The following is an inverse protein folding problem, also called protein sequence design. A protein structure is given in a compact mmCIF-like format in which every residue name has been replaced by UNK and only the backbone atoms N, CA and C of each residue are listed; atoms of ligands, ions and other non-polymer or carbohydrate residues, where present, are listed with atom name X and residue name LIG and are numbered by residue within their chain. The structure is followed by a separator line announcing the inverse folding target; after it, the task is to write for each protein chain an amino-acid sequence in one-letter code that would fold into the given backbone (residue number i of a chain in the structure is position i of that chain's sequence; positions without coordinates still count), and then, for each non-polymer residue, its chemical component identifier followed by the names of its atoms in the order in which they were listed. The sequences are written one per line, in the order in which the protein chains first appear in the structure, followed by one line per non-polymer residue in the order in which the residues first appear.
data_IF_074098271527
#
_entry.id   IF_074098271527
#
_cell.length_a   1.000
_cell.length_b   1.000
_cell.length_c   1.000
_cell.angle_alpha   90.00
_cell.angle_beta   90.00
_cell.angle_gamma   90.00
#
_symmetry.space_group_name_H-M   'P 1'
#
loop_
_entity.id
_entity.type
_entity.pdbx_description
1 polymer ?
#
# COMPACT_ATOMS: atom_id res chain seq x y z
N UNK A 1 3.76 29.75 -4.52
CA UNK A 1 2.73 28.70 -3.90
C UNK A 1 3.52 27.44 -3.99
N UNK A 2 4.27 27.10 -2.60
CA UNK A 2 4.78 25.78 -2.17
C UNK A 2 3.85 24.34 -2.44
N UNK A 3 3.57 23.72 -3.37
CA UNK A 3 2.91 22.55 -3.53
C UNK A 3 3.72 21.29 -2.60
N UNK A 4 3.16 21.09 -1.44
CA UNK A 4 3.91 20.63 -0.58
C UNK A 4 3.41 18.71 -0.97
N UNK A 5 3.27 18.35 -1.96
CA UNK A 5 3.44 17.11 -2.03
C UNK A 5 4.01 15.69 -1.98
N UNK A 6 3.88 15.69 -0.15
CA UNK A 6 4.11 14.81 0.81
C UNK A 6 3.32 14.71 1.17
N UNK A 7 2.89 13.23 1.57
CA UNK A 7 2.14 13.23 3.25
C UNK A 7 1.92 14.12 4.42
N UNK A 8 2.22 15.52 4.04
CA UNK A 8 2.15 16.58 5.23
C UNK A 8 1.21 16.29 6.25
N UNK A 9 1.33 15.83 7.16
CA UNK A 9 0.35 15.09 8.35
C UNK A 9 0.00 16.17 9.33
N UNK A 10 -0.80 17.25 8.99
CA UNK A 10 -1.04 18.26 9.67
C UNK A 10 -1.62 18.18 11.17
N UNK A 11 -0.49 17.96 12.34
CA UNK A 11 -1.19 17.64 13.04
C UNK A 11 -1.34 18.80 14.40
N UNK A 12 -2.51 18.99 14.94
CA UNK A 12 -2.28 20.00 16.59
C UNK A 12 -1.96 18.77 17.55
N UNK A 13 -1.02 19.83 17.65
CA UNK A 13 -0.44 19.45 19.43
C UNK A 13 -0.62 20.38 20.69
N UNK A 14 0.17 19.75 21.67
CA UNK A 14 0.05 20.74 22.88
C UNK A 14 0.59 21.79 22.88
N UNK A 15 0.97 23.07 23.41
CA UNK A 15 1.38 24.36 22.94
C UNK A 15 2.72 24.13 23.47
N UNK A 16 2.81 23.36 24.94
CA UNK A 16 4.32 22.85 25.43
C UNK A 16 5.09 22.23 24.70
N UNK A 17 4.40 21.33 24.13
CA UNK A 17 4.75 20.19 23.71
C UNK A 17 5.54 20.72 22.12
N UNK A 18 5.06 21.53 21.26
CA UNK A 18 5.07 22.14 20.27
C UNK A 18 6.47 23.34 20.41
N UNK A 19 6.51 24.23 21.71
CA UNK A 19 7.58 25.10 22.31
C UNK A 19 8.36 24.28 22.32
N UNK A 20 8.71 23.04 22.96
CA UNK A 20 9.61 22.12 23.13
C UNK A 20 10.65 21.95 22.13
N UNK A 21 9.65 21.40 21.15
CA UNK A 21 10.46 20.92 19.73
C UNK A 21 10.74 21.85 18.78
N UNK A 22 9.80 23.05 18.95
CA UNK A 22 10.50 24.32 18.05
C UNK A 22 11.87 24.88 18.69
N UNK A 23 11.84 25.25 20.15
CA UNK A 23 12.98 25.64 20.57
C UNK A 23 14.55 23.94 20.65
N UNK A 24 14.03 23.17 20.49
CA UNK A 24 14.73 21.84 20.39
C UNK A 24 15.32 21.53 21.95
N UNK A 25 14.23 21.42 22.83
CA UNK A 25 14.29 21.16 24.25
C UNK A 25 14.06 19.19 23.77
N UNK A 26 13.53 19.38 23.24
CA UNK A 26 13.11 17.79 22.69
C UNK A 26 13.14 17.44 21.24
N UNK A 27 13.32 16.38 21.45
CA UNK A 27 13.22 15.47 19.71
C UNK A 27 12.11 14.51 19.71
N UNK A 28 11.54 14.55 20.94
CA UNK A 28 10.54 13.49 20.75
C UNK A 28 9.03 13.91 20.75
N UNK A 29 8.43 13.55 19.62
CA UNK A 29 6.61 13.87 19.33
C UNK A 29 6.12 12.57 20.14
N UNK A 30 5.24 12.73 20.74
CA UNK A 30 4.22 11.72 20.96
C UNK A 30 2.57 12.49 20.44
N UNK A 31 1.78 11.39 19.40
CA UNK A 31 0.73 11.66 18.87
C UNK A 31 -0.09 10.55 19.38
N UNK A 32 -2.16 10.70 19.48
CA UNK A 32 -2.72 10.13 19.58
C UNK A 32 -2.62 8.98 18.40
N UNK A 33 -3.19 7.58 18.63
CA UNK A 33 -2.87 6.86 17.60
C UNK A 33 -3.83 7.50 16.44
N UNK A 34 -2.80 7.16 15.58
CA UNK A 34 -3.89 7.12 13.87
C UNK A 34 -3.49 6.07 13.42
N UNK A 35 -5.04 5.62 11.91
CA UNK A 35 -4.54 4.10 11.64
C UNK A 35 -3.45 4.82 9.85
N UNK A 36 -3.29 5.93 9.90
CA UNK A 36 -2.15 6.40 8.99
C UNK A 36 -0.77 5.61 9.19
N UNK A 37 -0.20 5.50 8.05
CA UNK A 37 1.08 4.46 8.15
C UNK A 37 1.67 5.52 8.11
N UNK A 38 2.73 6.11 9.17
CA UNK A 38 3.65 7.29 9.40
C UNK A 38 5.10 6.45 9.54
N UNK A 39 5.98 7.24 8.87
CA UNK A 39 6.91 6.09 8.82
C UNK A 39 8.17 7.31 9.23
N UNK A 40 9.51 6.67 9.56
CA UNK A 40 10.90 7.41 9.31
C UNK A 40 11.44 8.23 7.96
N UNK A 41 11.68 9.44 7.88
CA UNK A 41 11.55 10.25 6.57
C UNK A 41 9.92 10.74 5.94
N UNK A 42 9.18 10.68 7.38
CA UNK A 42 8.07 11.73 6.75
C UNK A 42 7.88 13.08 6.97
N UNK A 43 7.48 13.88 6.79
CA UNK A 43 7.07 15.30 7.06
C UNK A 43 6.12 15.25 7.94
N UNK A 44 5.76 16.69 8.80
CA UNK A 44 4.78 16.47 9.87
C UNK A 44 5.06 18.69 9.56
N UNK A 45 3.50 19.00 9.74
CA UNK A 45 3.13 20.19 10.08
C UNK A 45 2.58 20.36 11.22
N UNK A 46 3.27 20.90 12.21
CA UNK A 46 2.81 20.59 13.59
C UNK A 46 2.08 21.79 13.85
N UNK A 47 1.24 22.28 14.66
CA UNK A 47 0.33 23.64 15.00
C UNK A 47 0.20 23.18 16.59
N UNK A 48 0.26 24.94 17.40
CA UNK A 48 -0.04 24.47 18.53
C UNK A 48 -1.32 24.61 18.63
N UNK A 49 -2.08 23.63 19.85
CA UNK A 49 -3.83 23.67 20.08
C UNK A 49 -4.45 25.33 20.06
N UNK A 50 -3.65 26.20 20.86
CA UNK A 50 -4.04 27.68 21.05
C UNK A 50 -3.73 28.71 19.76
N UNK A 51 -3.16 28.68 18.61
CA UNK A 51 -3.05 28.83 17.65
C UNK A 51 -2.43 27.97 16.37
N UNK A 52 -3.38 27.44 15.86
CA UNK A 52 -3.98 26.63 14.72
C UNK A 52 -2.80 27.64 12.97
N UNK A 53 -2.37 28.77 13.09
CA UNK A 53 -2.07 29.85 12.01
C UNK A 53 -0.46 29.80 12.30
N UNK A 54 -0.29 29.68 13.75
CA UNK A 54 1.09 29.11 13.76
C UNK A 54 1.65 27.69 13.58
N UNK A 55 2.49 27.57 12.49
CA UNK A 55 2.98 26.20 12.11
C UNK A 55 4.47 26.04 12.36
N UNK A 56 5.37 24.99 12.30
CA UNK A 56 6.62 24.51 11.86
C UNK A 56 6.47 23.32 11.11
N UNK A 57 7.52 22.79 10.64
CA UNK A 57 7.58 21.50 9.53
C UNK A 57 8.62 20.79 10.31
N UNK A 58 8.88 19.63 10.86
CA UNK A 58 9.36 18.54 11.09
C UNK A 58 9.55 16.79 10.23
N UNK A 59 10.81 16.99 10.28
CA UNK A 59 11.19 15.76 8.95
C UNK A 59 11.25 14.56 10.94
N UNK A 60 10.49 13.24 10.16
CA UNK A 60 10.72 12.09 11.22
C UNK A 60 12.27 11.20 11.37
N UNK A 61 12.88 11.36 12.06
CA UNK A 61 14.21 11.05 11.31
C UNK A 61 14.71 9.60 12.75
N UNK A 62 13.32 9.13 13.43
CA UNK A 62 13.60 8.01 14.10
C UNK A 62 12.67 7.33 13.47
N UNK A 63 12.73 5.79 13.99
CA UNK A 63 11.35 4.46 13.94
C UNK A 63 10.30 5.83 14.58
N UNK A 64 9.17 5.26 13.93
CA UNK A 64 8.18 5.43 14.50
C UNK A 64 7.44 4.04 15.36
N UNK A 65 7.23 4.32 16.45
CA UNK A 65 6.64 3.08 17.95
C UNK A 65 5.21 3.32 18.24
N UNK A 66 4.17 2.55 18.31
CA UNK A 66 3.22 2.50 18.69
C UNK A 66 3.33 1.61 20.47
N UNK A 67 2.55 3.03 21.33
CA UNK A 67 2.80 2.94 22.64
C UNK A 67 1.49 1.98 22.54
N UNK A 68 1.21 0.49 22.95
CA UNK A 68 -0.02 -0.01 23.44
C UNK A 68 -0.51 0.25 24.65
N UNK A 69 -2.16 -0.17 25.23
CA UNK A 69 -2.82 0.12 26.26
C UNK A 69 -2.90 -1.86 27.08
N UNK A 70 -3.20 -1.54 28.31
CA UNK A 70 -2.90 -3.34 29.31
C UNK A 70 -3.35 -4.08 28.32
N UNK A 71 -4.73 -3.52 26.78
CA UNK A 71 -5.42 -5.17 26.19
C UNK A 71 -4.81 -5.09 25.02
N UNK A 72 -3.42 -4.17 25.01
CA UNK A 72 -2.40 -4.77 23.52
C UNK A 72 -2.89 -3.35 22.39
N UNK A 73 -3.82 -2.85 22.78
CA UNK A 73 -4.90 -1.94 21.66
C UNK A 73 -3.76 -0.89 21.50
N UNK A 74 -3.14 -0.17 20.71
CA UNK A 74 -2.51 0.86 19.76
C UNK A 74 -3.07 1.95 20.28
N UNK A 75 -2.46 3.20 21.20
CA UNK A 75 -3.04 4.17 21.91
C UNK A 75 -2.29 5.49 21.13
N UNK A 76 -1.22 5.46 20.97
CA UNK A 76 0.03 6.62 21.09
C UNK A 76 1.00 6.18 19.91
N UNK A 77 1.51 7.24 19.18
CA UNK A 77 2.10 6.96 18.32
C UNK A 77 3.87 7.96 18.61
N UNK A 78 5.07 7.36 18.99
CA UNK A 78 5.69 7.73 19.32
C UNK A 78 7.17 8.15 18.05
N UNK A 79 7.74 8.93 18.38
CA UNK A 79 8.85 9.37 16.90
C UNK A 79 9.93 10.86 17.15
N UNK A 80 10.99 10.32 16.70
CA UNK A 80 11.87 11.33 16.77
C UNK A 80 11.91 12.06 15.50
N UNK A 81 11.68 13.80 15.71
CA UNK A 81 11.70 14.31 14.81
C UNK A 81 12.46 15.73 14.85
N UNK A 82 12.92 16.42 13.58
CA UNK A 82 13.94 17.12 13.71
C UNK A 82 13.23 18.54 12.87
N UNK A 83 13.28 19.67 13.91
CA UNK A 83 12.80 20.42 12.74
C UNK A 83 12.99 20.84 11.51
N UNK A 84 13.03 21.46 10.10
CA UNK A 84 13.49 21.99 9.20
C UNK A 84 13.26 23.38 9.34
N UNK A 85 14.15 24.14 9.78
CA UNK A 85 14.36 25.84 9.89
C UNK A 85 14.79 26.15 8.18
N UNK A 86 13.95 27.01 7.86
CA UNK A 86 13.84 27.27 6.93
C UNK A 86 15.01 28.65 7.27
N UNK A 87 16.37 28.29 6.57
CA UNK A 87 17.17 29.38 6.92
C UNK A 87 17.24 30.19 6.16
N UNK A 88 16.15 31.46 5.79
CA UNK A 88 15.96 32.25 5.08
C UNK A 88 17.71 33.26 4.72
N UNK A 89 18.13 32.87 5.01
CA UNK A 89 19.50 33.73 4.44
C UNK A 89 20.45 33.41 3.08
N UNK A 90 19.71 32.09 2.58
CA UNK A 90 20.62 31.91 1.62
C UNK A 90 19.98 30.84 0.53
N UNK A 91 19.16 31.65 -0.89
CA UNK A 91 18.50 30.78 -1.93
C UNK A 91 18.98 29.74 -2.15
N UNK A 92 20.56 29.18 -1.90
CA UNK A 92 20.46 27.75 -2.42
C UNK A 92 20.10 26.78 -1.69
N UNK A 93 20.59 27.45 -0.10
CA UNK A 93 20.20 26.95 1.26
C UNK A 93 18.58 26.43 0.85
N UNK A 94 18.25 27.04 0.51
CA UNK A 94 16.45 26.76 0.37
C UNK A 94 16.36 25.82 -0.84
N UNK A 95 16.86 26.34 -1.93
CA UNK A 95 16.76 25.31 -3.09
C UNK A 95 17.02 23.73 -3.00
N UNK A 96 18.31 23.52 -1.90
CA UNK A 96 18.94 22.25 -1.89
C UNK A 96 18.29 21.35 -0.70
N UNK A 97 17.47 22.27 -0.04
CA UNK A 97 17.34 21.26 1.00
C UNK A 97 15.49 21.24 0.24
N UNK A 98 14.71 22.27 -0.09
CA UNK A 98 13.82 21.65 -1.34
C UNK A 98 13.86 20.37 -2.19
N UNK A 99 15.67 19.83 -2.76
CA UNK A 99 15.42 18.94 -3.36
C UNK A 99 15.85 17.51 -2.63
N UNK A 100 16.50 17.77 -1.23
CA UNK A 100 16.19 16.74 -0.74
C UNK A 100 15.49 16.24 -0.10
N UNK A 101 13.89 17.11 0.14
CA UNK A 101 13.00 16.50 0.05
C UNK A 101 12.56 15.82 -0.91
N UNK A 102 12.54 16.53 -2.65
CA UNK A 102 12.08 15.76 -3.39
C UNK A 102 12.66 14.52 -3.52
N UNK A 103 13.89 14.31 -3.58
CA UNK A 103 14.43 13.28 -3.38
C UNK A 103 14.14 11.99 -2.43
N UNK A 104 13.56 12.48 -1.24
CA UNK A 104 13.12 11.38 -0.63
C UNK A 104 11.67 11.29 -0.56
N UNK A 105 11.13 11.65 -1.24
CA UNK A 105 9.60 11.43 -1.84
C UNK A 105 9.70 10.47 -2.89
N UNK A 106 10.72 10.79 -3.55
CA UNK A 106 10.83 10.21 -5.26
C UNK A 106 10.96 8.27 -4.33
N UNK A 107 12.09 8.59 -3.46
CA UNK A 107 12.39 6.89 -3.14
C UNK A 107 11.12 6.20 -2.28
N UNK A 108 10.69 7.07 -1.92
CA UNK A 108 8.90 6.50 -1.34
C UNK A 108 8.03 5.99 -2.00
N UNK A 109 7.62 6.38 -3.53
CA UNK A 109 7.13 6.34 -4.23
C UNK A 109 7.61 5.59 -5.48
N UNK A 110 8.89 4.98 -5.10
CA UNK A 110 9.40 4.04 -5.83
C UNK A 110 9.22 2.77 -4.84
N UNK A 111 9.46 3.01 -3.40
CA UNK A 111 9.02 1.52 -2.45
C UNK A 111 7.38 1.28 -2.62
N UNK A 112 6.88 2.39 -2.70
CA UNK A 112 5.34 2.03 -2.82
C UNK A 112 5.08 1.08 -4.25
N UNK A 113 5.87 2.13 -5.55
CA UNK A 113 5.55 1.09 -6.50
C UNK A 113 5.88 -0.32 -6.46
N UNK A 114 6.97 -0.57 -5.99
CA UNK A 114 7.26 -2.11 -5.41
C UNK A 114 6.61 -2.87 -4.65
N UNK A 115 5.73 -2.47 -3.84
CA UNK A 115 5.17 -3.11 -2.88
C UNK A 115 3.91 -3.55 -3.51
N UNK A 116 3.38 -2.58 -4.21
CA UNK A 116 2.11 -2.83 -5.60
C UNK A 116 2.88 -3.62 -6.52
N UNK A 117 3.57 -3.49 -6.93
CA UNK A 117 3.75 -5.26 -8.57
C UNK A 117 3.69 -6.36 -7.43
N UNK A 118 4.86 -6.46 -6.44
CA UNK A 118 5.00 -7.42 -5.86
C UNK A 118 3.32 -8.13 -5.42
N UNK A 119 2.40 -7.29 -4.99
CA UNK A 119 1.18 -7.49 -4.32
C UNK A 119 0.36 -7.80 -5.80
N UNK A 120 0.60 -7.19 -6.95
CA UNK A 120 -0.30 -7.90 -8.40
C UNK A 120 0.00 -9.31 -8.65
N UNK A 121 1.61 -9.10 -8.36
CA UNK A 121 2.28 -10.41 -8.82
C UNK A 121 1.82 -11.93 -8.29
N UNK A 122 1.45 -11.58 -7.04
CA UNK A 122 1.13 -12.44 -5.82
C UNK A 122 -0.17 -12.97 -6.23
N UNK A 123 -1.37 -11.89 -6.35
CA UNK A 123 -2.86 -11.79 -7.44
C UNK A 123 -2.89 -12.72 -8.31
N UNK A 124 -2.02 -12.37 -9.06
CA UNK A 124 -1.87 -12.85 -10.90
C UNK A 124 -1.38 -14.42 -10.29
N UNK A 125 -0.83 -15.02 -9.48
CA UNK A 125 -0.18 -16.16 -9.14
C UNK A 125 -1.43 -16.85 -8.55
N UNK A 126 -2.18 -16.16 -7.49
CA UNK A 126 -3.26 -16.94 -6.97
C UNK A 126 -4.57 -17.70 -8.13
N UNK A 127 -4.48 -16.26 -9.01
CA UNK A 127 -5.42 -16.48 -10.25
C UNK A 127 -5.16 -17.43 -10.71
N UNK A 128 -3.95 -17.95 -11.68
CA UNK A 128 -3.00 -18.68 -12.40
C UNK A 128 -3.26 -20.72 -11.13
N UNK A 129 -3.69 -20.16 -10.12
CA UNK A 129 -4.00 -21.66 -9.03
C UNK A 129 -4.94 -21.91 -8.90
N UNK A 130 -5.86 -20.77 -9.12
CA UNK A 130 -7.06 -20.87 -9.40
C UNK A 130 -8.05 -21.64 -10.40
N UNK A 131 -7.49 -21.12 -11.43
CA UNK A 131 -7.95 -21.65 -12.91
C UNK A 131 -7.43 -23.09 -13.08
N UNK A 132 -6.35 -23.46 -12.42
CA UNK A 132 -5.68 -24.41 -12.57
C UNK A 132 -6.87 -25.29 -11.91
N UNK A 133 -7.11 -25.28 -10.79
CA UNK A 133 -7.99 -25.97 -9.78
C UNK A 133 -9.57 -25.78 -10.50
N UNK A 134 -9.95 -24.62 -11.05
CA UNK A 134 -10.86 -25.27 -11.82
C UNK A 134 -11.46 -25.46 -12.99
N UNK A 135 -9.89 -25.92 -14.01
CA UNK A 135 -9.83 -26.67 -14.82
C UNK A 135 -10.19 -28.41 -14.19
N UNK A 136 -9.77 -28.58 -13.19
CA UNK A 136 -9.49 -29.97 -12.13
C UNK A 136 -10.90 -29.82 -12.04
N UNK A 137 -11.47 -29.50 -11.28
CA UNK A 137 -12.82 -29.19 -10.87
C UNK A 137 -14.08 -29.64 -12.31
N UNK A 138 -13.84 -28.69 -13.07
CA UNK A 138 -14.41 -29.32 -14.18
C UNK A 138 -14.87 -30.11 -15.16
N UNK A 139 -13.47 -30.78 -15.22
CA UNK A 139 -12.84 -32.18 -15.62
C UNK A 139 -13.62 -33.22 -14.63
N UNK A 140 -13.25 -33.19 -13.38
CA UNK A 140 -14.09 -34.00 -12.65
C UNK A 140 -15.86 -33.90 -12.08
N UNK A 141 -16.38 -32.72 -12.72
CA UNK A 141 -17.59 -32.76 -13.15
C UNK A 141 -18.44 -33.22 -13.91
N UNK A 142 -17.76 -33.18 -15.04
CA UNK A 142 -17.99 -33.83 -16.43
C UNK A 142 -18.06 -35.18 -16.18
N UNK A 143 -16.80 -35.49 -15.55
CA UNK A 143 -16.78 -37.35 -15.31
C UNK A 143 -17.95 -37.52 -14.26
N UNK A 144 -18.64 -37.12 -13.64
CA UNK A 144 -19.54 -37.45 -12.66
C UNK A 144 -20.93 -37.02 -13.15
N UNK A 145 -20.72 -36.04 -14.57
CA UNK A 145 -22.34 -35.79 -15.21
C UNK A 145 -22.30 -36.91 -16.05
N UNK A 146 -21.64 -37.10 -16.80
CA UNK A 146 -21.43 -38.73 -17.48
C UNK A 146 -21.69 -39.75 -16.54
N UNK A 147 -20.78 -40.07 -15.82
CA UNK A 147 -21.57 -40.82 -14.71
C UNK A 147 -23.13 -41.46 -14.29
N UNK A 148 -23.75 -40.10 -13.72
CA UNK A 148 -25.07 -40.11 -13.78
C UNK A 148 -26.00 -39.92 -15.00
N UNK A 149 -25.44 -39.91 -16.07
CA UNK A 149 -26.19 -40.17 -17.16
C UNK A 149 -26.50 -41.25 -17.45
N UNK A 150 -25.19 -41.92 -17.33
CA UNK A 150 -25.34 -43.98 -17.60
C UNK A 150 -26.18 -44.65 -16.57
N UNK A 151 -25.88 -44.26 -15.54
CA UNK A 151 -26.98 -44.81 -14.31
C UNK A 151 -28.40 -44.69 -14.90
N UNK A 152 -28.98 -43.34 -14.67
CA UNK A 152 -30.23 -43.33 -15.86
C UNK A 152 -30.76 -44.14 -17.28
N UNK A 153 -29.60 -45.24 -17.68
CA UNK A 153 -29.86 -45.35 -18.53
C UNK A 153 -29.32 -46.68 -18.53
N UNK A 154 -28.58 -47.70 -17.27
CA UNK A 154 -28.18 -48.61 -16.79
C UNK A 154 -28.78 -49.11 -15.30
N UNK A 155 -29.21 -50.41 -15.55
CA UNK A 155 -29.82 -51.02 -14.25
C UNK A 155 -28.49 -50.92 -13.20
N UNK A 156 -29.07 -50.95 -11.89
CA UNK A 156 -27.76 -50.94 -11.08
C UNK A 156 -26.91 -52.15 -10.95
N UNK A 157 -27.22 -53.41 -11.11
CA UNK A 157 -26.24 -54.54 -11.48
C UNK A 157 -24.63 -53.95 -12.67
N UNK A 158 -25.79 -53.42 -13.89
CA UNK A 158 -24.96 -52.86 -14.70
C UNK A 158 -24.02 -52.21 -14.27
N UNK A 159 -24.83 -51.65 -13.76
CA UNK A 159 -23.80 -49.38 -13.53
C UNK A 159 -22.30 -50.06 -12.18
N UNK A 160 -22.52 -51.40 -11.49
CA UNK A 160 -21.94 -51.72 -10.86
C UNK A 160 -20.88 -52.31 -11.43
N UNK A 161 -21.23 -53.19 -12.01
CA UNK A 161 -19.90 -54.06 -12.94
C UNK A 161 -19.31 -53.28 -13.74
N UNK A 162 -19.28 -52.15 -14.71
CA UNK A 162 -18.80 -51.37 -15.43
C UNK A 162 -18.17 -50.28 -14.68
N UNK A 163 -18.20 -49.53 -13.45
CA UNK A 163 -17.42 -48.57 -13.17
C UNK A 163 -16.69 -48.96 -11.67
N UNK A 164 -16.64 -50.12 -11.35
CA UNK A 164 -16.48 -50.94 -10.40
C UNK A 164 -16.01 -49.98 -8.88
N UNK A 165 -16.74 -48.88 -8.64
CA UNK A 165 -17.15 -48.03 -7.84
C UNK A 165 -18.64 -48.28 -7.03
N UNK A 166 -18.58 -48.60 -5.87
CA UNK A 166 -19.84 -48.37 -4.93
C UNK A 166 -20.43 -46.99 -4.66
N UNK A 167 -20.77 -46.65 -5.95
CA UNK A 167 -21.61 -45.40 -5.84
C UNK A 167 -22.95 -45.84 -5.30
N UNK A 168 -22.81 -46.63 -4.39
CA UNK A 168 -24.11 -46.59 -3.43
C UNK A 168 -25.60 -46.09 -3.83
N UNK A 169 -25.56 -44.82 -4.07
CA UNK A 169 -26.35 -44.56 -4.37
C UNK A 169 -26.44 -42.64 -5.67
N UNK A 170 -27.30 -42.64 -6.60
CA UNK A 170 -27.44 -41.74 -6.77
C UNK A 170 -27.71 -40.19 -5.90
N UNK A 171 -27.72 -40.43 -4.81
CA UNK A 171 -28.10 -39.67 -4.03
C UNK A 171 -26.17 -39.49 -3.72
N UNK A 172 -25.25 -39.84 -3.77
CA UNK A 172 -23.90 -39.78 -3.52
C UNK A 172 -23.20 -38.99 -4.68
N UNK A 173 -24.05 -39.48 -5.86
CA UNK A 173 -23.17 -39.08 -6.90
C UNK A 173 -24.00 -37.31 -7.26
N UNK A 174 -24.89 -36.94 -6.72
CA UNK A 174 -25.66 -35.74 -6.86
C UNK A 174 -25.19 -34.84 -6.12
N UNK A 175 -24.46 -35.53 -4.52
CA UNK A 175 -23.70 -34.65 -4.20
C UNK A 175 -22.47 -34.64 -4.05
N UNK A 176 -21.77 -34.97 -4.67
CA UNK A 176 -20.62 -35.15 -5.20
C UNK A 176 -20.33 -33.53 -6.53
N UNK A 177 -21.70 -34.28 -7.20
CA UNK A 177 -21.80 -33.08 -8.99
C UNK A 177 -22.07 -31.84 -7.43
N UNK A 178 -22.82 -31.53 -6.78
CA UNK A 178 -23.31 -30.17 -5.64
C UNK A 178 -22.33 -29.30 -5.28
N UNK A 179 -20.94 -30.55 -4.70
CA UNK A 179 -19.86 -30.18 -4.09
C UNK A 179 -18.67 -29.42 -5.34
N UNK A 180 -18.89 -30.29 -6.29
CA UNK A 180 -18.03 -29.45 -7.25
C UNK A 180 -18.34 -28.44 -8.30
N UNK A 181 -19.65 -28.57 -8.05
CA UNK A 181 -20.11 -27.10 -8.42
C UNK A 181 -20.07 -25.94 -7.74
N UNK A 182 -19.92 -25.73 -6.05
CA UNK A 182 -19.99 -24.54 -5.35
C UNK A 182 -18.32 -24.32 -5.53
N UNK A 183 -17.34 -25.43 -5.21
CA UNK A 183 -16.06 -25.35 -5.74
C UNK A 183 -15.88 -24.07 -6.63
N UNK A 184 -16.15 -24.39 -7.81
CA UNK A 184 -16.34 -23.86 -9.33
C UNK A 184 -16.65 -22.67 -9.26
N UNK A 185 -18.03 -22.55 -8.50
CA UNK A 185 -18.61 -21.06 -8.16
C UNK A 185 -17.35 -20.08 -7.04
N UNK A 186 -16.73 -20.86 -5.64
CA UNK A 186 -15.89 -19.97 -5.04
C UNK A 186 -15.15 -19.90 -5.83
N UNK A 187 -13.93 -20.51 -6.80
CA UNK A 187 -13.26 -19.93 -7.42
C UNK A 187 -13.74 -18.99 -8.83
N UNK A 188 -14.27 -19.14 -9.05
CA UNK A 188 -14.64 -18.03 -10.21
C UNK A 188 -15.01 -16.80 -9.34
N UNK A 189 -15.76 -16.69 -8.45
CA UNK A 189 -15.95 -15.89 -6.86
C UNK A 189 -14.48 -14.85 -6.95
N UNK A 190 -13.64 -16.10 -5.98
CA UNK A 190 -12.43 -15.28 -6.15
C UNK A 190 -11.47 -14.85 -6.86
N UNK A 191 -11.12 -15.10 -8.33
CA UNK A 191 -10.68 -14.92 -9.02
C UNK A 191 -11.17 -12.98 -9.83
N UNK A 192 -12.70 -13.24 -9.44
CA UNK A 192 -13.14 -11.81 -10.12
C UNK A 192 -13.21 -10.54 -8.97
N UNK A 193 -12.68 -11.45 -7.81
CA UNK A 193 -12.08 -10.34 -6.61
C UNK A 193 -10.89 -10.00 -6.91
N UNK A 194 -9.73 -10.61 -6.99
CA UNK A 194 -8.72 -10.59 -7.71
C UNK A 194 -8.14 -9.66 -8.56
N UNK A 195 -8.77 -9.82 -9.68
CA UNK A 195 -9.07 -9.48 -10.94
C UNK A 195 -9.54 -7.99 -10.64
N UNK A 196 -10.31 -7.40 -10.24
CA UNK A 196 -10.91 -6.27 -9.36
C UNK A 196 -10.24 -5.32 -8.61
N UNK A 197 -9.22 -6.37 -7.67
CA UNK A 197 -8.20 -5.59 -6.63
C UNK A 197 -6.87 -5.14 -7.38
N UNK A 198 -6.53 -6.20 -8.74
CA UNK A 198 -5.58 -5.81 -9.54
C UNK A 198 -5.61 -4.45 -10.11
N UNK A 199 -6.65 -4.58 -10.99
CA UNK A 199 -7.41 -3.03 -11.84
C UNK A 199 -6.82 -1.92 -10.67
N UNK A 200 -7.66 -1.78 -9.61
CA UNK A 200 -7.25 -0.57 -8.46
C UNK A 200 -6.11 -0.38 -8.03
N UNK A 201 -5.00 -1.47 -7.94
CA UNK A 201 -3.35 -1.62 -7.83
C UNK A 201 -2.74 -0.80 -9.22
N UNK A 202 -3.44 -1.15 -9.89
CA UNK A 202 -2.84 -0.64 -11.71
C UNK A 202 -2.57 0.92 -11.42
N UNK A 203 -4.54 1.42 -11.47
CA UNK A 203 -4.32 2.57 -11.50
C UNK A 203 -3.54 3.58 -10.30
N UNK A 204 -3.87 2.72 -9.32
CA UNK A 204 -2.90 3.49 -7.94
C UNK A 204 -1.48 3.17 -8.48
N UNK A 205 -1.11 2.62 -9.08
CA UNK A 205 0.39 2.53 -10.03
C UNK A 205 0.67 3.60 -11.00
N UNK A 206 -0.28 3.71 -11.73
CA UNK A 206 -0.55 4.56 -12.60
C UNK A 206 -0.53 5.73 -11.58
N UNK A 207 -1.20 6.37 -11.41
CA UNK A 207 -1.26 7.40 -10.76
C UNK A 207 0.51 8.04 -9.98
N UNK A 208 0.85 7.08 -8.86
CA UNK A 208 1.73 7.39 -8.32
C UNK A 208 3.75 7.39 -9.57
N UNK A 209 3.50 6.69 -10.37
CA UNK A 209 4.03 7.19 -12.05
C UNK A 209 4.26 8.51 -12.46
N UNK A 210 2.62 8.96 -12.51
CA UNK A 210 2.40 10.59 -12.84
C UNK A 210 2.91 11.05 -11.66
N UNK A 211 2.81 10.87 -10.88
CA UNK A 211 3.50 11.46 -9.83
C UNK A 211 4.91 11.69 -9.89
N UNK A 212 5.20 10.89 -9.63
CA UNK A 212 6.91 10.23 -9.77
C UNK A 212 7.37 10.87 -11.18
N UNK A 213 6.76 11.01 -12.07
CA UNK A 213 7.48 12.07 -13.48
C UNK A 213 7.30 13.46 -13.04
N UNK A 214 6.30 13.74 -12.17
CA UNK A 214 6.00 15.50 -12.07
C UNK A 214 7.64 15.52 -11.00
N UNK A 215 7.62 15.18 -9.90
CA UNK A 215 8.84 15.31 -9.00
C UNK A 215 10.12 14.87 -9.54
N UNK A 216 10.47 14.29 -10.60
CA UNK A 216 11.43 14.23 -11.60
C UNK A 216 11.84 15.50 -12.05
N UNK A 217 10.87 16.25 -12.62
CA UNK A 217 10.53 17.76 -12.92
C UNK A 217 11.10 18.47 -12.16
N UNK A 218 10.77 18.39 -10.87
CA UNK A 218 10.70 19.44 -9.80
C UNK A 218 12.40 19.36 -9.26
N UNK A 219 12.81 18.40 -9.07
CA UNK A 219 14.25 18.11 -8.98
C UNK A 219 15.30 18.64 -9.84
N UNK A 220 14.73 18.14 -10.99
CA UNK A 220 15.76 18.74 -12.10
C UNK A 220 15.83 20.38 -12.22
N UNK A 221 14.39 20.87 -12.19
CA UNK A 221 14.15 22.45 -12.00
C UNK A 221 15.24 22.71 -10.80
N UNK A 222 15.28 22.35 -9.50
CA UNK A 222 15.97 22.90 -8.66
C UNK A 222 17.29 22.59 -8.68
N UNK A 223 17.86 21.48 -9.54
CA UNK A 223 19.46 21.35 -9.80
C UNK A 223 19.59 22.26 -10.63
N UNK A 224 18.90 23.11 -11.61
CA UNK A 224 19.28 24.13 -12.54
C UNK A 224 19.37 25.40 -11.77
N UNK A 225 18.46 25.47 -10.65
CA UNK A 225 18.37 27.03 -9.87
C UNK A 225 19.42 26.87 -9.32
N UNK A 226 20.21 25.80 -8.66
CA UNK A 226 21.13 26.02 -7.92
C UNK A 226 22.70 25.79 -8.41
N UNK A 227 22.61 25.25 -9.69
CA UNK A 227 23.50 26.11 -10.73
C UNK A 227 23.81 27.56 -11.28
N UNK A 228 22.64 27.98 -11.89
CA UNK A 228 22.34 29.29 -11.61
C UNK A 228 22.58 30.30 -11.00
N UNK A 229 22.67 30.14 -9.85
CA UNK A 229 22.72 31.24 -8.36
C UNK A 229 24.49 30.96 -8.32
N UNK A 230 25.00 29.28 -8.16
CA UNK A 230 26.54 29.05 -8.02
C UNK A 230 27.64 29.61 -9.49
N UNK A 231 26.40 29.95 -10.10
CA UNK A 231 27.56 30.42 -11.48
C UNK A 231 27.43 32.30 -11.42
N UNK A 232 26.36 32.72 -10.96
CA UNK A 232 26.35 34.38 -10.62
C UNK A 232 27.12 34.59 -9.11
N UNK A 233 27.69 33.36 -9.00
CA UNK A 233 28.27 33.91 -6.92
C UNK A 233 30.16 33.78 -7.11
N UNK A 234 30.23 33.26 -8.49
CA UNK A 234 32.04 33.52 -9.05
C UNK A 234 32.35 34.95 -9.32
N UNK A 235 33.45 35.74 -8.38
CA UNK A 235 33.50 36.80 -8.73
C UNK A 235 34.14 37.08 -9.70
N UNK A 236 33.98 37.90 -10.50
CA UNK A 236 35.03 38.08 -11.83
C UNK A 236 36.14 38.68 -11.39
N UNK A 237 37.07 37.75 -11.69
CA UNK A 237 38.91 38.00 -11.84
C UNK A 237 38.86 38.70 -12.69
#
# INVERSE_FOLDING_TARGET
MTLIIGYNFKITIEDQMYCDLVEGTTDILTIPFTKDSIFKGDFLTLSPCTNPNKHADFEIIGHVTSVKDKNGTPIKKTMRVKQIVDDSNEDVSSAQNHMKYLKAVDKRIDHKLQKLGDQIKSNLMTIEENQRWLNVSNAFLYDLQCRRDMLDLMNAQEAFEKFKVELDDEYHLGMAIEEHDIRIDNYNYQMSELMNENKTLEKETDDLNHLKQYISNEIRSCEDEINQISCTTQPRN
#
